data_IF_238764540047
#
_entry.id   IF_238764540047
#
_cell.length_a   1.000
_cell.length_b   1.000
_cell.length_c   1.000
_cell.angle_alpha   90.00
_cell.angle_beta   90.00
_cell.angle_gamma   90.00
#
_symmetry.space_group_name_H-M   'P 1'
#
loop_
_entity.id
_entity.type
_entity.pdbx_description
1 polymer ?
#
# COMPACT_ATOMS: atom_id res chain seq x y z
N UNK A 1 17.36 -7.66 8.02
CA UNK A 1 18.83 -6.96 8.25
C UNK A 1 18.41 -5.14 8.67
N UNK A 2 19.32 -4.43 9.44
CA UNK A 2 18.89 -3.13 9.36
C UNK A 2 20.26 -2.77 9.66
N UNK A 3 20.31 -2.02 9.04
CA UNK A 3 21.40 -0.77 8.77
C UNK A 3 21.29 0.85 9.19
N UNK A 4 22.21 1.27 9.64
CA UNK A 4 22.20 2.88 10.17
C UNK A 4 23.59 3.65 9.51
N UNK A 5 23.53 3.91 7.93
CA UNK A 5 24.88 3.89 7.34
C UNK A 5 25.36 5.14 7.86
N UNK A 6 24.76 6.24 8.70
CA UNK A 6 25.16 7.47 8.98
C UNK A 6 23.56 8.29 10.06
N UNK A 7 23.90 8.70 11.06
CA UNK A 7 22.49 9.12 11.93
C UNK A 7 21.30 9.71 11.33
N UNK A 8 21.47 10.25 9.76
CA UNK A 8 20.06 10.52 9.10
C UNK A 8 19.92 9.76 8.58
N UNK A 9 20.37 8.94 8.35
CA UNK A 9 19.94 7.37 7.30
C UNK A 9 19.20 6.21 7.91
N UNK A 10 18.22 5.67 7.82
CA UNK A 10 17.71 4.36 8.35
C UNK A 10 17.33 3.50 6.72
N UNK A 11 18.04 2.37 7.17
CA UNK A 11 17.75 1.29 6.23
C UNK A 11 17.65 -0.21 6.72
N UNK A 12 16.12 -0.54 6.18
CA UNK A 12 15.78 -1.92 6.93
C UNK A 12 15.62 -2.70 5.32
N UNK A 13 16.54 -4.24 5.48
CA UNK A 13 16.15 -5.21 4.70
C UNK A 13 15.54 -6.15 5.05
N UNK A 14 14.38 -6.96 4.85
CA UNK A 14 13.74 -7.76 5.57
C UNK A 14 13.48 -8.80 4.22
N UNK A 15 13.97 -10.12 4.36
CA UNK A 15 13.39 -11.78 3.79
C UNK A 15 12.65 -12.26 4.56
N UNK A 16 11.22 -12.79 4.37
CA UNK A 16 10.49 -13.50 5.49
C UNK A 16 10.10 -14.85 4.23
N UNK A 17 9.76 -16.10 5.37
CA UNK A 17 9.13 -17.00 5.09
C UNK A 17 8.18 -17.22 6.15
N UNK A 18 6.69 -17.37 5.88
CA UNK A 18 5.17 -17.07 6.97
C UNK A 18 5.07 -18.38 6.91
N UNK A 19 4.18 -19.31 7.25
CA UNK A 19 3.46 -20.46 7.25
C UNK A 19 2.27 -19.95 8.05
N UNK A 20 1.11 -19.84 7.15
CA UNK A 20 -0.28 -19.65 8.35
C UNK A 20 -1.09 -20.94 8.00
N UNK A 21 -1.19 -21.88 9.06
CA UNK A 21 -1.63 -23.43 9.01
C UNK A 21 -3.54 -23.03 9.48
N UNK A 22 -4.45 -23.89 9.70
CA UNK A 22 -5.73 -24.19 10.25
C UNK A 22 -6.73 -22.66 9.77
N UNK A 23 -6.43 -22.70 8.25
CA UNK A 23 -7.07 -21.76 7.51
C UNK A 23 -8.57 -22.24 7.11
N UNK A 24 -9.52 -21.50 7.49
CA UNK A 24 -10.81 -21.99 6.87
C UNK A 24 -10.71 -22.43 6.18
N UNK A 25 -11.26 -23.59 5.50
CA UNK A 25 -11.69 -24.13 4.20
C UNK A 25 -13.44 -24.03 3.90
N UNK A 26 -13.69 -24.54 2.62
CA UNK A 26 -15.18 -25.39 3.05
C UNK A 26 -14.55 -27.23 3.37
N UNK A 27 -16.03 -27.45 3.87
CA UNK A 27 -15.66 -29.16 3.84
C UNK A 27 -15.60 -29.85 2.45
N UNK A 28 -14.74 -30.35 2.05
CA UNK A 28 -14.70 -31.24 0.78
C UNK A 28 -16.22 -32.27 0.91
N UNK A 29 -16.77 -32.38 2.00
CA UNK A 29 -17.62 -33.79 2.12
C UNK A 29 -19.03 -32.66 2.14
N UNK A 30 -19.36 -31.86 2.76
CA UNK A 30 -20.28 -30.79 2.67
C UNK A 30 -20.16 -28.88 2.57
N UNK A 31 -19.93 -28.84 1.48
CA UNK A 31 -19.13 -27.28 0.45
C UNK A 31 -19.82 -25.69 2.04
N UNK A 32 -21.38 -26.27 2.60
CA UNK A 32 -21.90 -25.81 3.60
C UNK A 32 -20.95 -25.96 4.83
N UNK A 33 -20.36 -26.15 5.24
CA UNK A 33 -19.54 -26.45 6.28
C UNK A 33 -18.25 -26.11 6.31
N UNK A 34 -17.45 -25.66 7.35
CA UNK A 34 -15.94 -24.95 6.84
C UNK A 34 -15.33 -25.43 8.34
N UNK A 35 -14.10 -26.05 7.77
CA UNK A 35 -13.37 -27.15 8.42
C UNK A 35 -11.94 -26.07 8.16
N UNK A 36 -11.02 -26.35 9.43
CA UNK A 36 -9.85 -25.64 9.60
C UNK A 36 -8.44 -26.69 8.81
N UNK A 37 -8.71 -26.54 7.90
CA UNK A 37 -7.55 -27.89 7.12
C UNK A 37 -6.80 -26.93 6.51
N UNK A 38 -6.85 -25.54 5.92
CA UNK A 38 -6.06 -25.02 4.87
C UNK A 38 -4.86 -24.36 5.56
N UNK A 39 -3.56 -24.84 4.65
CA UNK A 39 -2.54 -23.68 5.08
C UNK A 39 -2.29 -22.51 3.69
N UNK A 40 -1.74 -21.31 4.43
CA UNK A 40 -0.80 -20.95 3.26
C UNK A 40 0.24 -20.10 3.77
N UNK A 41 1.31 -20.49 2.92
CA UNK A 41 2.78 -19.24 2.84
C UNK A 41 2.94 -18.35 2.10
N UNK A 42 3.50 -17.05 2.91
CA UNK A 42 3.85 -15.66 2.56
C UNK A 42 5.04 -15.46 2.44
N UNK A 43 5.73 -15.19 1.45
CA UNK A 43 7.37 -15.34 1.38
C UNK A 43 7.45 -14.05 0.68
N UNK A 44 8.82 -13.54 1.06
CA UNK A 44 9.13 -12.19 0.17
C UNK A 44 9.94 -11.44 0.68
N UNK A 45 10.25 -9.86 0.04
CA UNK A 45 11.23 -9.33 0.73
C UNK A 45 10.59 -7.74 1.10
N UNK A 46 11.02 -7.11 1.98
CA UNK A 46 11.28 -5.71 2.48
C UNK A 46 11.78 -4.96 2.51
N UNK A 47 12.11 -3.53 1.76
CA UNK A 47 12.63 -2.42 2.66
C UNK A 47 12.35 -1.21 2.18
N UNK A 48 12.91 -0.60 3.72
CA UNK A 48 12.26 0.57 4.17
C UNK A 48 13.64 1.14 4.07
N UNK A 49 13.49 2.59 3.80
CA UNK A 49 14.54 3.91 3.64
C UNK A 49 14.05 4.58 4.04
N UNK A 50 14.31 5.41 5.42
CA UNK A 50 14.42 6.67 5.46
C UNK A 50 15.46 7.79 5.66
N UNK A 51 15.35 8.87 5.61
CA UNK A 51 16.59 9.89 5.27
C UNK A 51 16.87 11.20 4.73
N UNK A 52 17.97 11.79 4.91
CA UNK A 52 18.15 13.00 4.54
C UNK A 52 18.99 13.30 3.37
N UNK A 53 18.36 13.30 1.90
CA UNK A 53 19.69 13.88 1.01
C UNK A 53 20.68 15.31 1.27
N UNK A 54 20.08 16.19 1.98
CA UNK A 54 20.39 17.37 2.28
C UNK A 54 19.31 17.46 4.06
N UNK A 55 20.65 18.74 4.13
CA UNK A 55 19.93 19.07 5.77
C UNK A 55 18.26 19.66 5.52
N UNK A 56 17.88 20.16 4.04
CA UNK A 56 16.79 20.71 3.95
C UNK A 56 15.89 19.44 2.68
N UNK A 57 16.27 18.61 2.47
CA UNK A 57 15.85 17.38 1.60
C UNK A 57 15.68 16.19 2.13
N UNK A 58 14.65 15.73 2.69
CA UNK A 58 14.02 14.44 3.55
C UNK A 58 13.39 13.22 2.04
N UNK A 59 13.91 12.36 2.77
CA UNK A 59 13.40 11.11 1.89
C UNK A 59 13.09 10.06 2.71
N UNK A 60 11.54 9.72 1.96
CA UNK A 60 11.29 8.17 2.57
C UNK A 60 10.33 7.17 1.69
N UNK A 61 11.04 5.85 1.47
CA UNK A 61 10.75 5.34 0.60
C UNK A 61 10.17 3.59 1.25
N UNK A 62 9.19 2.87 0.21
CA UNK A 62 9.19 1.55 0.93
C UNK A 62 9.04 0.72 -0.65
N UNK A 63 9.24 -0.71 -0.53
CA UNK A 63 9.25 -1.41 -1.34
C UNK A 63 8.99 -2.93 -0.71
N UNK A 64 7.96 -3.64 -1.17
CA UNK A 64 7.81 -4.83 -0.50
C UNK A 64 7.29 -5.89 -1.98
N UNK A 65 7.85 -7.00 -2.07
CA UNK A 65 7.87 -8.56 -3.24
C UNK A 65 6.90 -9.19 -2.15
N UNK A 66 5.50 -10.20 -2.34
CA UNK A 66 5.02 -10.36 -1.51
C UNK A 66 4.64 -11.34 -2.53
N UNK A 67 5.28 -12.84 -2.36
CA UNK A 67 4.25 -14.27 -2.93
C UNK A 67 3.97 -15.18 -2.13
N UNK A 68 2.29 -15.31 -1.67
CA UNK A 68 1.61 -16.02 -1.20
C UNK A 68 0.57 -16.54 -1.68
N UNK A 69 1.22 -17.83 -1.03
CA UNK A 69 0.13 -18.92 -1.91
C UNK A 69 -0.45 -19.80 -1.25
N UNK A 70 -1.76 -20.93 -1.28
CA UNK A 70 -2.17 -21.99 -0.88
C UNK A 70 -1.35 -22.95 -0.76
N UNK A 71 -0.44 -23.61 0.40
CA UNK A 71 0.52 -24.60 0.52
C UNK A 71 -0.78 -26.40 0.91
N UNK A 72 -1.57 -25.87 1.44
CA UNK A 72 -2.63 -26.71 1.87
C UNK A 72 -3.98 -26.44 1.26
N UNK A 73 -4.54 -26.63 0.26
CA UNK A 73 -6.03 -26.86 0.02
C UNK A 73 -6.84 -27.89 -0.93
N UNK A 74 -7.78 -28.29 -1.22
CA UNK A 74 -8.50 -29.24 -2.26
C UNK A 74 -8.60 -28.82 -3.37
N UNK A 75 -8.83 -27.24 -3.25
CA UNK A 75 -9.43 -26.41 -4.86
C UNK A 75 -8.35 -25.39 -5.61
N UNK A 76 -7.46 -24.74 -3.90
CA UNK A 76 -6.44 -23.71 -4.14
C UNK A 76 -5.19 -23.87 -3.80
N UNK A 77 -4.70 -25.39 -4.34
CA UNK A 77 -3.28 -25.88 -3.94
C UNK A 77 -2.86 -24.89 -4.92
N UNK A 78 -1.57 -24.62 -4.16
CA UNK A 78 -0.57 -23.34 -5.27
C UNK A 78 -1.04 -21.88 -5.72
N UNK A 79 -2.04 -21.96 -6.00
CA UNK A 79 -2.72 -20.64 -5.93
C UNK A 79 -2.83 -19.53 -5.02
N UNK A 80 -2.88 -18.37 -5.43
CA UNK A 80 -2.43 -17.24 -5.10
C UNK A 80 -3.87 -16.91 -4.16
N UNK A 81 -4.03 -15.67 -3.17
CA UNK A 81 -4.99 -15.58 -2.48
C UNK A 81 -5.39 -14.26 -3.34
N UNK A 82 -6.62 -13.61 -3.18
CA UNK A 82 -7.23 -12.27 -3.76
C UNK A 82 -6.95 -11.48 -2.66
N UNK A 83 -6.91 -9.85 -3.43
CA UNK A 83 -6.03 -8.98 -2.90
C UNK A 83 -4.55 -8.44 -2.55
N UNK A 84 -3.92 -9.53 -2.89
CA UNK A 84 -2.57 -9.45 -2.72
C UNK A 84 -1.63 -9.08 -3.83
N UNK A 85 -1.08 -7.86 -4.02
CA UNK A 85 -0.52 -7.55 -5.44
C UNK A 85 1.09 -8.35 -5.05
N UNK A 86 2.22 -8.92 -6.49
CA UNK A 86 2.94 -8.64 -6.37
C UNK A 86 4.16 -7.58 -5.88
N UNK A 87 3.88 -6.73 -6.09
CA UNK A 87 4.53 -5.67 -5.72
C UNK A 87 4.08 -4.12 -5.53
N UNK A 88 4.33 -3.68 -3.75
CA UNK A 88 4.46 -2.51 -3.77
C UNK A 88 5.24 -1.67 -3.42
N UNK A 89 5.15 -0.35 -3.35
CA UNK A 89 6.16 0.49 -3.53
C UNK A 89 5.68 1.47 -2.87
N UNK A 90 6.00 2.74 -2.41
CA UNK A 90 5.96 4.29 -1.89
C UNK A 90 7.39 4.88 -2.31
N UNK A 91 7.28 6.16 -2.87
CA UNK A 91 7.86 7.04 -2.23
C UNK A 91 7.80 8.68 -1.93
N UNK A 92 8.02 8.66 -0.58
CA UNK A 92 7.90 10.28 -0.60
C UNK A 92 8.92 11.65 0.02
N UNK A 93 9.16 12.93 -0.68
CA UNK A 93 9.84 13.32 -0.45
C UNK A 93 9.71 15.03 -0.13
N UNK A 94 10.29 15.43 0.62
CA UNK A 94 9.92 17.38 1.13
C UNK A 94 11.55 17.45 0.82
N UNK A 95 11.26 18.66 0.34
CA UNK A 95 12.33 19.61 0.29
C UNK A 95 11.70 21.41 0.76
N UNK A 96 12.65 21.84 1.90
CA UNK A 96 12.32 22.91 2.38
C UNK A 96 13.52 24.33 1.62
N UNK A 97 12.49 25.15 1.40
CA UNK A 97 13.44 26.39 0.31
C UNK A 97 13.98 27.15 1.35
N UNK A 98 15.39 26.73 1.73
CA UNK A 98 16.10 27.71 2.40
C UNK A 98 15.22 28.00 3.91
N UNK A 99 15.29 29.37 4.10
CA UNK A 99 14.87 30.34 4.71
C UNK A 99 13.54 30.82 4.80
N UNK A 100 12.97 30.67 3.45
CA UNK A 100 12.14 31.51 2.81
C UNK A 100 10.47 31.27 3.40
N UNK A 101 10.21 30.01 4.52
CA UNK A 101 8.97 29.43 5.19
C UNK A 101 8.42 28.89 4.29
N UNK A 102 9.04 28.34 2.95
CA UNK A 102 8.08 27.18 2.10
C UNK A 102 8.75 25.81 2.00
N UNK A 103 7.95 25.02 2.15
CA UNK A 103 8.08 23.73 1.89
C UNK A 103 7.70 23.01 1.16
N UNK A 104 7.83 22.26 0.03
CA UNK A 104 6.98 21.57 -1.09
C UNK A 104 7.60 20.00 -1.17
N UNK A 105 6.70 19.11 -1.33
CA UNK A 105 6.66 17.61 -0.81
C UNK A 105 5.94 17.31 -2.67
N UNK A 106 6.62 15.69 -2.34
CA UNK A 106 5.62 14.98 -3.32
C UNK A 106 6.04 13.62 -3.30
N UNK A 107 4.77 12.78 -3.40
CA UNK A 107 5.48 11.28 -3.90
C UNK A 107 4.21 10.21 -4.66
N UNK A 108 5.00 9.01 -4.62
CA UNK A 108 4.13 8.62 -5.66
C UNK A 108 3.94 7.04 -4.88
N UNK A 109 3.29 5.98 -4.66
CA UNK A 109 2.33 4.99 -4.54
C UNK A 109 2.09 4.47 -5.33
N UNK A 110 2.70 2.67 -5.71
CA UNK A 110 2.43 1.92 -6.76
C UNK A 110 1.93 0.71 -6.16
N UNK A 111 1.00 0.17 -6.82
CA UNK A 111 0.86 -1.31 -6.81
C UNK A 111 0.65 -1.99 -8.22
N UNK A 112 1.41 -3.06 -8.05
CA UNK A 112 1.22 -4.01 -9.25
C UNK A 112 -0.25 -4.37 -9.18
N UNK A 113 -0.22 -5.14 -10.12
CA UNK A 113 -1.90 -6.31 -10.41
C UNK A 113 -2.06 -7.17 -9.29
N UNK A 114 -3.16 -7.68 -8.87
CA UNK A 114 -3.22 -8.21 -8.06
C UNK A 114 -4.64 -9.12 -8.20
N UNK A 115 -5.24 -10.67 -8.19
CA UNK A 115 -6.38 -10.71 -8.32
C UNK A 115 -7.34 -10.53 -7.45
N UNK A 116 -8.61 -10.49 -8.31
CA UNK A 116 -9.73 -10.01 -7.59
C UNK A 116 -11.14 -11.26 -7.45
N UNK A 117 -11.72 -10.99 -6.27
CA UNK A 117 -12.44 -12.04 -5.47
C UNK A 117 -13.57 -12.50 -6.38
N UNK A 118 -13.32 -13.55 -6.96
CA UNK A 118 -14.50 -14.18 -7.51
C UNK A 118 -15.53 -14.97 -6.61
N UNK A 119 -16.86 -14.93 -7.17
CA UNK A 119 -17.54 -16.02 -6.09
C UNK A 119 -17.74 -17.40 -7.09
N UNK A 120 -17.11 -17.92 -7.57
CA UNK A 120 -17.51 -18.88 -8.30
C UNK A 120 -15.19 -19.70 -8.10
N UNK A 121 -15.13 -19.43 -7.19
CA UNK A 121 -14.30 -20.15 -5.99
C UNK A 121 -15.07 -21.54 -5.67
N UNK A 122 -16.48 -22.08 -6.00
CA UNK A 122 -17.23 -22.61 -5.34
C UNK A 122 -17.52 -23.46 -5.95
N UNK A 123 -17.44 -23.78 -7.41
CA UNK A 123 -18.32 -24.35 -8.50
C UNK A 123 -16.59 -25.01 -9.57
N UNK A 124 -17.03 -26.38 -10.18
CA UNK A 124 -16.10 -27.09 -10.87
C UNK A 124 -16.39 -26.54 -12.20
N UNK A 125 -16.66 -25.51 -12.81
CA UNK A 125 -17.04 -25.10 -14.21
C UNK A 125 -16.63 -24.28 -14.56
N UNK A 126 -15.50 -23.58 -13.54
CA UNK A 126 -14.80 -22.28 -14.15
C UNK A 126 -15.18 -20.78 -13.40
N UNK A 127 -14.73 -19.68 -13.51
CA UNK A 127 -13.48 -19.38 -13.65
C UNK A 127 -12.65 -18.87 -12.39
N UNK A 128 -11.21 -18.82 -13.01
CA UNK A 128 -9.88 -18.06 -12.80
C UNK A 128 -10.48 -16.40 -11.73
N UNK A 129 -9.71 -16.49 -10.91
CA UNK A 129 -9.82 -14.96 -10.39
C UNK A 129 -9.88 -13.89 -11.48
N UNK A 130 -10.33 -13.29 -11.73
CA UNK A 130 -10.25 -11.60 -12.56
C UNK A 130 -9.04 -11.01 -12.21
N UNK A 131 -8.33 -9.94 -12.89
CA UNK A 131 -7.50 -9.06 -12.49
C UNK A 131 -7.74 -8.25 -12.15
N UNK A 132 -7.04 -7.49 -11.35
CA UNK A 132 -7.25 -5.99 -11.03
C UNK A 132 -6.00 -5.16 -11.43
N UNK A 133 -5.86 -4.65 -12.15
CA UNK A 133 -5.15 -3.70 -12.84
C UNK A 133 -4.04 -3.08 -11.43
N UNK A 134 -2.63 -2.82 -11.70
CA UNK A 134 -1.84 -2.06 -11.20
C UNK A 134 -2.20 -0.69 -11.48
N UNK A 135 -1.65 -0.19 -10.53
CA UNK A 135 -2.19 1.75 -10.54
C UNK A 135 -0.84 2.27 -9.89
N UNK A 136 -0.79 3.78 -10.55
CA UNK A 136 -0.20 4.37 -9.52
C UNK A 136 -0.56 6.01 -9.36
N UNK A 137 -0.31 6.03 -7.83
CA UNK A 137 -1.04 7.54 -7.34
C UNK A 137 0.09 8.67 -7.56
N UNK A 138 0.11 9.71 -7.27
CA UNK A 138 0.78 10.93 -7.59
C UNK A 138 -0.06 11.82 -6.15
N UNK A 139 0.98 12.06 -5.34
CA UNK A 139 0.26 13.13 -4.17
C UNK A 139 1.53 14.18 -3.87
N UNK A 140 0.93 15.36 -3.58
CA UNK A 140 1.16 16.79 -3.55
C UNK A 140 1.37 17.49 -2.24
N UNK A 141 2.42 18.23 -1.94
CA UNK A 141 1.97 18.76 -0.96
C UNK A 141 2.82 20.13 -1.47
N UNK A 142 2.28 21.65 -0.37
CA UNK A 142 3.05 22.32 -0.08
C UNK A 142 2.42 23.29 1.10
N UNK A 143 3.36 23.98 1.91
CA UNK A 143 3.84 24.45 3.40
C UNK A 143 3.96 25.40 3.40
N UNK A 144 3.40 26.93 4.22
CA UNK A 144 4.47 28.05 4.28
C UNK A 144 3.97 28.17 5.63
N UNK A 145 5.09 28.58 6.28
CA UNK A 145 5.26 29.11 8.06
C UNK A 145 5.53 30.90 8.04
N UNK A 146 4.91 31.38 8.93
CA UNK A 146 5.17 32.50 8.80
C UNK A 146 4.32 33.63 9.88
N UNK A 147 4.48 34.38 9.94
CA UNK A 147 3.53 35.26 11.37
C UNK A 147 2.53 35.77 11.14
N UNK A 148 1.75 35.62 12.05
CA UNK A 148 0.11 35.74 11.88
C UNK A 148 -0.11 36.19 13.02
N UNK A 149 -0.77 38.06 13.34
CA UNK A 149 -1.11 38.39 14.40
C UNK A 149 -0.25 38.55 15.43
N UNK A 150 0.80 38.33 15.52
CA UNK A 150 1.95 37.88 16.77
C UNK A 150 2.38 36.63 16.59
N UNK A 151 1.91 35.81 16.44
CA UNK A 151 2.01 34.26 16.72
C UNK A 151 2.21 33.52 15.20
N UNK A 152 3.31 31.97 15.52
CA UNK A 152 3.95 31.63 14.49
C UNK A 152 2.73 30.98 13.76
N UNK A 153 2.13 31.22 12.13
CA UNK A 153 1.23 30.38 11.65
C UNK A 153 1.89 29.30 10.84
N UNK A 154 1.18 28.11 10.45
CA UNK A 154 1.58 27.65 9.45
C UNK A 154 0.20 27.01 8.18
N UNK A 155 0.74 27.13 7.02
CA UNK A 155 -0.79 26.73 5.89
C UNK A 155 0.00 25.74 5.22
N UNK A 156 -0.94 24.56 5.13
CA UNK A 156 -0.59 23.73 4.45
C UNK A 156 -1.73 23.43 3.44
N UNK A 157 -1.08 23.08 2.43
CA UNK A 157 -2.48 21.77 1.09
C UNK A 157 -1.98 20.76 0.86
N UNK A 158 -2.74 19.99 0.67
CA UNK A 158 -1.88 18.91 0.09
C UNK A 158 -3.11 18.30 -1.07
N UNK A 159 -2.44 17.77 -1.86
CA UNK A 159 -3.34 17.41 -3.41
C UNK A 159 -3.42 15.53 -3.20
N UNK A 160 -3.81 14.88 -2.55
CA UNK A 160 -4.19 13.46 -3.47
C UNK A 160 -4.17 12.80 -4.90
N UNK A 161 -3.58 11.86 -5.18
CA UNK A 161 -4.24 11.38 -6.44
C UNK A 161 -4.43 12.92 -7.43
N UNK A 162 -3.49 13.13 -7.66
CA UNK A 162 -2.90 14.44 -8.21
C UNK A 162 -2.97 14.33 -9.76
N UNK A 163 -2.93 13.35 -10.21
CA UNK A 163 -3.41 12.94 -11.56
C UNK A 163 -5.07 12.48 -12.26
N UNK A 164 -5.48 12.80 -11.12
CA UNK A 164 -7.27 12.02 -11.05
C UNK A 164 -7.18 10.69 -11.41
N UNK A 165 -6.10 9.57 -11.11
CA UNK A 165 -5.93 8.20 -11.42
C UNK A 165 -7.85 7.73 -11.28
N UNK A 166 -7.76 6.80 -11.87
CA UNK A 166 -9.41 5.85 -11.88
C UNK A 166 -9.02 4.54 -11.76
N UNK A 167 -8.81 3.58 -10.55
CA UNK A 167 -8.18 2.67 -9.81
C UNK A 167 -8.90 2.08 -9.04
N UNK A 168 -8.83 0.36 -9.18
CA UNK A 168 -9.81 -0.38 -8.32
C UNK A 168 -8.81 -0.92 -6.97
N UNK A 169 -8.55 -0.72 -5.84
CA UNK A 169 -7.48 -1.18 -4.72
C UNK A 169 -8.13 -2.22 -4.61
N UNK A 170 -9.74 -2.50 -4.27
CA UNK A 170 -10.10 -3.79 -3.95
C UNK A 170 -11.16 -4.43 -4.50
N UNK A 171 -11.99 -5.33 -4.03
CA UNK A 171 -12.88 -6.56 -4.42
C UNK A 171 -13.88 -6.68 -3.38
N UNK A 172 -14.63 -6.68 -3.32
CA UNK A 172 -15.80 -7.09 -2.29
C UNK A 172 -16.75 -8.35 -2.16
N UNK A 173 -16.90 -9.53 -1.82
CA UNK A 173 -17.99 -9.99 -1.59
C UNK A 173 -18.40 -10.83 -2.87
N UNK A 174 -17.48 -10.98 -3.81
CA UNK A 174 -17.67 -11.45 -5.34
C UNK A 174 -17.23 -10.67 -6.69
N UNK A 175 -17.76 -11.25 -7.30
CA UNK A 175 -17.59 -10.14 -9.10
C UNK A 175 -18.47 -9.40 -9.21
N UNK A 176 -19.20 -9.26 -8.25
CA UNK A 176 -20.15 -7.78 -8.54
C UNK A 176 -19.84 -6.45 -7.60
N UNK A 177 -18.97 -6.95 -7.17
CA UNK A 177 -18.20 -5.33 -6.37
C UNK A 177 -16.97 -4.99 -6.12
N UNK A 178 -16.75 -4.10 -7.53
CA UNK A 178 -15.13 -3.67 -7.45
C UNK A 178 -15.16 -2.03 -6.39
N UNK A 179 -14.06 -2.40 -5.47
CA UNK A 179 -13.63 -0.62 -4.78
C UNK A 179 -13.43 0.17 -5.55
N UNK A 180 -13.92 1.36 -5.82
CA UNK A 180 -13.55 2.32 -6.33
C UNK A 180 -12.40 3.33 -5.22
N UNK A 181 -11.11 3.60 -6.59
CA UNK A 181 -10.48 4.25 -5.70
C UNK A 181 -10.33 5.25 -5.41
N UNK A 182 -10.44 6.22 -4.43
CA UNK A 182 -10.69 7.76 -4.42
C UNK A 182 -9.88 8.79 -5.26
N UNK A 183 -11.39 9.35 -5.56
CA UNK A 183 -10.63 10.50 -7.02
C UNK A 183 -9.78 11.24 -6.14
N UNK A 184 -9.51 12.25 -6.78
CA UNK A 184 -8.45 13.34 -6.77
C UNK A 184 -9.12 14.03 -5.72
N UNK A 185 -8.26 14.66 -4.02
CA UNK A 185 -9.15 15.12 -3.40
C UNK A 185 -7.82 16.09 -3.07
N UNK A 186 -8.19 17.26 -2.16
CA UNK A 186 -7.70 18.42 -2.14
C UNK A 186 -7.89 19.42 -0.36
N UNK A 187 -6.95 19.02 0.37
CA UNK A 187 -7.65 19.86 1.70
C UNK A 187 -6.34 20.91 2.06
N UNK A 188 -6.95 22.07 2.29
CA UNK A 188 -6.17 23.12 2.49
C UNK A 188 -6.00 23.28 4.20
N UNK A 189 -5.26 23.39 5.25
CA UNK A 189 -5.40 23.89 6.73
C UNK A 189 -4.93 24.85 7.07
N UNK A 190 -4.99 25.77 7.74
CA UNK A 190 -4.31 26.77 8.39
C UNK A 190 -4.38 27.20 10.10
N UNK A 191 -3.20 26.45 11.02
CA UNK A 191 -2.62 26.60 12.24
C UNK A 191 -2.05 27.48 12.78
N UNK A 192 -2.37 28.02 14.05
CA UNK A 192 -1.57 28.77 14.78
C UNK A 192 -0.94 27.85 16.19
N UNK A 193 -0.11 28.76 16.82
CA UNK A 193 0.92 28.56 17.45
C UNK A 193 0.93 29.68 19.13
N UNK A 194 0.64 29.14 19.54
CA UNK A 194 0.64 30.23 20.87
C UNK A 194 1.79 29.97 22.34
#
# INVERSE_FOLDING_TARGET
MKLEPTPDWGLTVAAFDLLKDNLTMADPANPLRTILAGEARSRGLELDLNGKLTPNWSVVASYAYTDVRYTRSDTLQGERPTGVPWHGASLWTTYRLGDSGWKVGGGIVVRSDMLGQNEAYASADQPQPYKLDGYALLNLMASYDFRLLGCDAHAQVNVSNATDERYNPTTYGGTRRIGLGEPRSVVASLGLTF
#
